data_IF_621942205825
#
_entry.id   IF_621942205825
#
_cell.length_a   1.000
_cell.length_b   1.000
_cell.length_c   1.000
_cell.angle_alpha   90.00
_cell.angle_beta   90.00
_cell.angle_gamma   90.00
#
_symmetry.space_group_name_H-M   'P 1'
#
loop_
_entity.id
_entity.type
_entity.pdbx_description
1 polymer ?
#
# COMPACT_ATOMS: atom_id res chain seq x y z
N UNK A 1 -6.39 0.52 -5.72
CA UNK A 1 -7.30 1.15 -4.65
C UNK A 1 -8.92 1.27 -4.73
N UNK A 2 -9.36 1.41 -3.87
CA UNK A 2 -11.05 1.49 -3.93
C UNK A 2 -11.75 2.59 -4.59
N UNK A 3 -12.51 2.67 -5.65
CA UNK A 3 -13.17 3.71 -6.24
C UNK A 3 -14.04 4.55 -5.46
N UNK A 4 -14.51 4.44 -4.37
CA UNK A 4 -15.35 4.68 -3.38
C UNK A 4 -14.48 5.78 -2.19
N UNK A 5 -12.90 4.96 -1.99
CA UNK A 5 -12.79 5.89 -0.87
C UNK A 5 -10.82 5.34 -1.10
N UNK A 6 -10.16 6.63 -1.29
CA UNK A 6 -8.81 6.23 -1.82
C UNK A 6 -7.97 5.57 -0.30
N UNK A 7 -8.06 5.74 0.72
CA UNK A 7 -7.22 5.04 2.11
C UNK A 7 -7.84 3.12 1.63
N UNK A 8 -8.87 2.90 1.26
CA UNK A 8 -8.79 1.60 1.45
C UNK A 8 -7.96 0.40 -0.03
N UNK A 9 -7.19 -0.43 0.63
CA UNK A 9 -6.83 -0.86 -0.69
C UNK A 9 -7.64 -2.42 -0.07
N UNK A 10 -8.03 -2.96 -1.48
CA UNK A 10 -9.24 -3.97 -1.61
C UNK A 10 -8.42 -5.56 -2.41
N UNK A 11 -8.49 -6.10 -1.60
CA UNK A 11 -8.36 -7.55 -2.53
C UNK A 11 -9.45 -7.94 -3.37
N UNK A 12 -9.01 -8.31 -4.36
CA UNK A 12 -10.02 -8.96 -4.93
C UNK A 12 -10.51 -10.17 -5.37
N UNK A 13 -9.61 -11.03 -4.47
CA UNK A 13 -9.38 -12.23 -4.10
C UNK A 13 -8.10 -12.85 -5.03
N UNK A 14 -7.79 -12.03 -5.95
CA UNK A 14 -5.94 -12.26 -6.61
C UNK A 14 -4.56 -11.25 -5.28
N UNK A 15 -4.93 -10.20 -5.11
CA UNK A 15 -3.52 -10.04 -4.58
C UNK A 15 -3.17 -10.56 -3.33
N UNK A 16 -1.67 -10.92 -3.40
CA UNK A 16 -1.57 -10.68 -2.02
C UNK A 16 -0.65 -10.07 -1.19
N UNK A 17 0.04 -10.54 -0.46
CA UNK A 17 0.21 -9.09 0.74
C UNK A 17 1.23 -8.16 -0.08
N UNK A 18 2.39 -9.23 -0.55
CA UNK A 18 3.25 -8.24 -1.20
C UNK A 18 2.71 -6.97 -2.53
N UNK A 19 1.88 -7.86 -3.22
CA UNK A 19 1.13 -6.93 -4.31
C UNK A 19 0.91 -5.64 -3.42
N UNK A 20 0.02 -5.51 -2.68
CA UNK A 20 -0.81 -5.01 -1.79
C UNK A 20 0.16 -4.21 -0.84
N UNK A 21 1.11 -4.24 -0.11
CA UNK A 21 2.58 -3.49 0.16
C UNK A 21 3.09 -2.59 -1.04
N UNK A 22 3.08 -3.15 -2.19
CA UNK A 22 3.84 -2.25 -3.60
C UNK A 22 2.83 -1.33 -3.73
N UNK A 23 1.68 -1.54 -4.09
CA UNK A 23 0.42 -0.47 -4.64
C UNK A 23 0.41 0.75 -3.27
N UNK A 24 0.67 0.54 -1.96
CA UNK A 24 0.76 1.39 -1.29
C UNK A 24 2.17 2.61 -1.03
N UNK A 25 3.22 1.65 -1.05
CA UNK A 25 4.89 2.25 -1.29
C UNK A 25 4.93 2.89 -2.86
N UNK A 26 4.55 2.46 -3.19
CA UNK A 26 4.09 3.57 -4.69
C UNK A 26 3.29 4.56 -4.64
N UNK A 27 2.02 4.42 -4.28
CA UNK A 27 1.10 5.47 -3.61
C UNK A 27 1.97 6.72 -2.55
N UNK A 28 2.11 6.18 -1.68
CA UNK A 28 3.31 7.05 -0.45
C UNK A 28 4.63 7.69 -1.66
N UNK A 29 5.24 6.98 -2.62
CA UNK A 29 5.96 7.56 -2.92
C UNK A 29 5.60 9.02 -4.03
N UNK A 30 4.81 8.65 -4.55
CA UNK A 30 3.80 10.03 -5.77
C UNK A 30 3.23 10.67 -5.16
N UNK A 31 2.68 10.14 -3.33
CA UNK A 31 1.90 11.37 -2.67
C UNK A 31 3.22 12.65 -2.16
N UNK A 32 4.58 11.83 -1.41
CA UNK A 32 5.81 12.62 -1.22
C UNK A 32 6.06 13.40 -1.85
N UNK A 33 6.13 12.81 -3.98
CA UNK A 33 6.57 13.68 -4.87
C UNK A 33 6.22 14.60 -5.00
N UNK A 34 4.61 14.86 -5.11
CA UNK A 34 3.34 15.67 -5.29
C UNK A 34 2.82 16.64 -3.88
N UNK A 35 3.37 16.58 -3.03
CA UNK A 35 3.00 17.21 -1.83
C UNK A 35 3.83 17.70 -1.04
N UNK A 36 5.33 16.60 -0.60
CA UNK A 36 6.18 16.74 0.61
C UNK A 36 5.72 16.45 1.43
N UNK A 37 4.59 15.45 2.28
CA UNK A 37 3.96 14.67 2.71
C UNK A 37 4.47 13.38 2.75
N UNK A 38 5.24 13.00 3.89
CA UNK A 38 5.52 11.66 4.41
C UNK A 38 4.27 11.08 4.82
N UNK A 39 3.51 9.95 4.13
CA UNK A 39 2.69 9.67 4.52
C UNK A 39 3.12 8.12 5.68
N UNK A 40 2.31 7.51 6.85
CA UNK A 40 2.80 6.63 7.65
C UNK A 40 2.03 5.54 7.40
N UNK A 41 2.24 4.25 7.97
CA UNK A 41 1.79 3.04 8.04
C UNK A 41 0.72 2.92 9.60
N UNK A 42 -0.77 3.15 9.01
CA UNK A 42 -1.23 2.72 10.35
C UNK A 42 -1.53 1.78 10.52
N UNK A 43 -1.97 0.57 9.33
CA UNK A 43 -1.78 -1.10 9.98
C UNK A 43 -0.45 -1.42 10.05
N UNK A 44 -0.38 -2.72 11.39
CA UNK A 44 0.32 -2.96 11.29
C UNK A 44 0.63 -4.35 10.31
N UNK A 45 1.69 -4.34 9.70
CA UNK A 45 2.59 -5.58 8.96
C UNK A 45 2.97 -6.78 9.25
N UNK A 46 2.75 -7.95 9.45
CA UNK A 46 2.98 -8.67 10.27
C UNK A 46 3.80 -10.11 9.06
N UNK A 47 4.45 -10.34 9.64
CA UNK A 47 5.28 -11.54 8.76
C UNK A 47 6.89 -11.59 8.19
N UNK A 48 7.44 -12.38 7.12
CA UNK A 48 8.59 -12.05 6.55
C UNK A 48 8.50 -11.92 5.21
N UNK A 49 9.57 -11.20 4.63
CA UNK A 49 9.37 -11.20 3.17
C UNK A 49 9.88 -13.10 2.62
N UNK A 50 9.11 -13.01 1.86
CA UNK A 50 9.17 -14.46 1.18
C UNK A 50 10.55 -14.26 0.12
N UNK A 51 11.68 -14.63 0.83
CA UNK A 51 13.11 -14.88 -0.22
C UNK A 51 12.79 -16.09 -0.97
N UNK A 52 13.07 -16.03 -2.39
CA UNK A 52 13.07 -16.71 -3.15
C UNK A 52 14.19 -17.73 -3.35
#
# INVERSE_FOLDING_TARGET
FSEKHANFLINDGTATAADLEAVVEGARADIRAATGIDLEWEVKRIGVEKIA
#
